data_IF_899277640813
#
_entry.id   IF_899277640813
#
_cell.length_a   1.000
_cell.length_b   1.000
_cell.length_c   1.000
_cell.angle_alpha   90.00
_cell.angle_beta   90.00
_cell.angle_gamma   90.00
#
_symmetry.space_group_name_H-M   'P 1'
#
loop_
_entity.id
_entity.type
_entity.pdbx_description
1 polymer ?
#
# COMPACT_ATOMS: atom_id res chain seq x y z
N UNK A 1 13.36 15.97 12.89
CA UNK A 1 12.54 14.46 12.92
C UNK A 1 11.65 13.67 12.25
N UNK A 2 11.84 12.52 12.11
CA UNK A 2 10.87 11.82 11.16
C UNK A 2 9.85 11.76 11.52
N UNK A 3 9.07 11.77 10.18
CA UNK A 3 7.37 12.04 10.57
C UNK A 3 7.00 10.17 11.02
N UNK A 4 5.82 10.18 10.75
CA UNK A 4 5.39 8.55 10.61
C UNK A 4 5.26 8.46 9.26
N UNK A 5 5.41 7.21 9.26
CA UNK A 5 5.58 6.50 7.81
C UNK A 5 4.63 5.18 7.59
N UNK A 6 4.01 4.92 6.67
CA UNK A 6 3.12 3.85 6.57
C UNK A 6 3.21 2.83 4.92
N UNK A 7 2.97 1.87 5.10
CA UNK A 7 3.42 1.03 3.49
C UNK A 7 2.14 0.51 3.63
N UNK A 8 1.30 0.70 2.02
CA UNK A 8 0.28 0.04 1.20
C UNK A 8 0.59 -0.93 0.65
N UNK A 9 -0.54 -1.91 0.45
CA UNK A 9 -0.36 -3.03 -0.37
C UNK A 9 -1.28 -2.63 -1.40
N UNK A 10 -1.30 -3.66 -2.84
CA UNK A 10 -2.05 -2.65 -3.81
C UNK A 10 -3.45 -2.61 -3.60
N UNK A 11 -4.18 -3.44 -2.86
CA UNK A 11 -5.72 -3.39 -2.78
C UNK A 11 -6.03 -2.10 -2.32
N UNK A 12 -4.94 -1.51 -1.28
CA UNK A 12 -5.94 0.25 -0.58
C UNK A 12 -5.10 1.14 -2.00
N UNK A 13 -4.29 0.99 -2.45
CA UNK A 13 -4.19 1.37 -3.77
C UNK A 13 -5.33 1.59 -4.80
N UNK A 14 -5.80 0.60 -4.92
CA UNK A 14 -6.84 0.11 -5.87
C UNK A 14 -7.78 1.58 -5.29
N UNK A 15 -8.21 1.04 -4.09
CA UNK A 15 -9.27 1.18 -2.82
C UNK A 15 -9.34 3.22 -3.57
N UNK A 16 -8.17 3.48 -3.03
CA UNK A 16 -7.83 4.93 -3.08
C UNK A 16 -8.22 5.60 -4.50
N UNK A 17 -8.27 4.60 -5.45
CA UNK A 17 -8.36 5.02 -7.14
C UNK A 17 -10.19 5.06 -7.17
N UNK A 18 -10.32 3.85 -6.54
CA UNK A 18 -11.76 3.45 -6.90
C UNK A 18 -13.28 4.46 -5.35
N UNK A 19 -12.55 4.37 -4.29
CA UNK A 19 -13.34 5.21 -3.29
C UNK A 19 -13.14 6.15 -2.80
N UNK A 20 -13.79 6.74 -2.01
CA UNK A 20 -12.90 8.35 -0.95
C UNK A 20 -12.65 8.22 -0.08
N UNK A 21 -13.10 6.95 0.46
CA UNK A 21 -12.66 6.97 1.94
C UNK A 21 -10.98 7.01 2.64
N UNK A 22 -10.25 6.35 1.49
CA UNK A 22 -9.49 6.23 1.55
C UNK A 22 -8.37 6.91 0.99
N UNK A 23 -8.95 7.44 -0.40
CA UNK A 23 -8.26 8.72 -0.63
C UNK A 23 -8.46 10.32 0.20
N UNK A 24 -9.42 10.11 0.68
CA UNK A 24 -9.51 11.10 1.66
C UNK A 24 -8.33 11.28 3.36
N UNK A 25 -8.38 9.88 3.68
CA UNK A 25 -7.24 10.03 4.78
C UNK A 25 -5.99 10.40 4.00
N UNK A 26 -5.48 9.74 3.05
CA UNK A 26 -4.54 10.11 2.21
C UNK A 26 -3.72 11.73 2.52
N UNK A 27 -4.98 12.37 1.91
CA UNK A 27 -4.80 14.04 1.79
C UNK A 27 -4.81 14.52 2.86
N UNK A 28 -5.55 14.07 4.08
CA UNK A 28 -6.20 14.60 5.21
C UNK A 28 -4.40 14.19 5.82
N UNK A 29 -3.57 13.70 5.78
CA UNK A 29 -2.70 13.51 6.70
C UNK A 29 -1.29 13.52 5.32
N UNK A 30 -1.59 13.75 4.37
CA UNK A 30 -0.15 13.84 3.06
C UNK A 30 0.82 15.05 3.69
N UNK A 31 0.30 15.80 4.37
CA UNK A 31 1.69 16.98 5.48
C UNK A 31 2.73 16.42 6.50
N UNK A 32 1.57 15.05 7.40
CA UNK A 32 2.86 14.90 8.56
C UNK A 32 2.92 13.30 8.43
N UNK A 33 2.64 12.43 7.23
CA UNK A 33 2.52 11.41 7.00
C UNK A 33 3.24 10.86 6.30
N UNK A 34 4.81 9.87 5.93
CA UNK A 34 4.63 9.58 4.92
C UNK A 34 4.35 8.19 4.49
N UNK A 35 3.69 8.12 3.13
CA UNK A 35 2.78 7.32 2.59
C UNK A 35 3.48 6.22 1.64
N UNK A 36 4.29 5.02 1.54
CA UNK A 36 4.59 4.41 0.50
C UNK A 36 4.17 3.08 -0.06
N UNK A 37 4.59 2.52 -1.11
CA UNK A 37 4.05 1.33 -1.21
C UNK A 37 5.16 0.69 -2.62
N UNK A 38 5.70 -0.55 -2.47
CA UNK A 38 6.07 -1.05 -3.64
C UNK A 38 5.99 -1.15 -4.88
N UNK A 39 6.86 -0.74 -5.57
CA UNK A 39 6.90 -0.82 -7.51
C UNK A 39 5.71 -1.63 -7.61
N UNK A 40 5.94 -2.79 -7.16
CA UNK A 40 5.25 -3.85 -7.73
C UNK A 40 3.80 -3.97 -7.81
N UNK A 41 3.44 -3.05 -6.48
CA UNK A 41 1.79 -3.00 -5.87
C UNK A 41 1.13 -1.74 -7.32
N UNK A 42 1.93 -0.89 -7.41
CA UNK A 42 1.69 -0.07 -8.13
C UNK A 42 1.58 -0.72 -9.57
N UNK A 43 2.56 -1.72 -10.43
CA UNK A 43 2.29 -2.49 -11.65
C UNK A 43 0.73 -3.15 -11.34
N UNK A 44 0.50 -3.90 -9.97
CA UNK A 44 -0.85 -4.92 -9.52
C UNK A 44 -1.84 -4.35 -9.96
N UNK A 45 -1.48 -2.50 -9.31
CA UNK A 45 -3.04 -1.72 -9.27
C UNK A 45 -3.41 -1.56 -11.01
N UNK A 46 -2.46 -1.02 -11.69
CA UNK A 46 -2.37 -0.91 -13.10
C UNK A 46 -2.81 -2.11 -13.70
N UNK A 47 -2.59 -2.91 -13.02
CA UNK A 47 -3.33 -4.34 -14.57
C UNK A 47 -4.46 -4.59 -13.85
N UNK A 48 -4.81 -4.58 -12.40
CA UNK A 48 -6.27 -5.04 -12.23
C UNK A 48 -7.95 -3.81 -12.48
N UNK A 49 -7.25 -2.44 -12.15
CA UNK A 49 -8.22 -1.62 -12.23
C UNK A 49 -8.70 -1.39 -13.50
N UNK A 50 -8.61 -1.19 -14.84
CA UNK A 50 -9.33 -1.04 -15.61
C UNK A 50 -10.45 -2.25 -15.61
N UNK A 51 -9.96 -3.87 -15.76
CA UNK A 51 -10.52 -4.52 -15.69
C UNK A 51 -12.08 -4.66 -14.32
N UNK A 52 -11.41 -4.15 -13.47
CA UNK A 52 -12.94 -3.78 -12.15
C UNK A 52 -13.64 -2.44 -12.43
N UNK A 53 -13.26 -1.48 -13.64
CA UNK A 53 -13.79 -0.61 -13.94
C UNK A 53 -14.76 -0.88 -15.07
N UNK A 54 -14.29 -1.43 -15.96
CA UNK A 54 -15.24 -2.22 -16.93
C UNK A 54 -16.30 -2.84 -16.83
N UNK A 55 -16.35 -3.78 -15.73
CA UNK A 55 -17.17 -4.31 -15.39
C UNK A 55 -18.19 -3.61 -14.63
N UNK A 56 -17.84 -2.00 -14.37
CA UNK A 56 -18.76 -1.17 -13.76
C UNK A 56 -18.94 -0.35 -14.88
N UNK A 57 -18.79 -0.52 -16.05
CA UNK A 57 -19.29 0.87 -17.17
C UNK A 57 -18.23 2.20 -17.23
N UNK A 58 -16.95 1.76 -16.50
CA UNK A 58 -16.45 2.88 -16.06
C UNK A 58 -15.46 2.71 -17.23
N UNK A 59 -14.88 4.11 -17.45
CA UNK A 59 -13.88 4.18 -18.32
C UNK A 59 -12.27 4.02 -17.32
N UNK A 60 -11.51 2.74 -17.62
CA UNK A 60 -10.25 2.64 -17.45
C UNK A 60 -9.63 3.59 -17.45
N UNK A 61 -9.60 4.39 -18.03
CA UNK A 61 -8.39 5.64 -18.82
C UNK A 61 -8.08 6.60 -17.59
N UNK A 62 -9.34 6.73 -17.36
CA UNK A 62 -8.74 7.85 -15.77
C UNK A 62 -8.85 7.09 -14.51
N UNK A 63 -8.87 6.15 -14.39
CA UNK A 63 -8.59 5.67 -13.14
C UNK A 63 -6.81 5.92 -13.22
N UNK A 64 -6.49 5.47 -14.01
CA UNK A 64 -5.07 4.97 -14.24
C UNK A 64 -4.69 6.42 -14.16
N UNK A 65 -5.30 7.80 -14.64
CA UNK A 65 -4.36 9.35 -14.12
C UNK A 65 -4.67 8.93 -13.00
N UNK A 66 -5.57 8.99 -12.22
CA UNK A 66 -6.34 9.13 -10.79
C UNK A 66 -4.63 8.12 -10.22
N UNK A 67 -4.29 7.27 -10.72
CA UNK A 67 -3.34 5.97 -9.72
C UNK A 67 -1.91 6.73 -10.25
N UNK A 68 -1.80 7.37 -11.18
CA UNK A 68 -0.50 7.89 -11.67
C UNK A 68 -0.38 9.27 -10.86
N UNK A 69 -1.39 10.08 -10.31
CA UNK A 69 -1.42 11.08 -9.05
C UNK A 69 -0.98 10.86 -8.10
N UNK A 70 -1.62 9.78 -7.67
CA UNK A 70 -1.20 9.23 -6.26
C UNK A 70 -0.05 8.66 -6.24
N UNK A 71 0.77 8.48 -6.42
CA UNK A 71 2.24 8.35 -7.02
C UNK A 71 2.77 9.77 -6.18
N UNK A 72 2.14 11.23 -6.03
CA UNK A 72 2.80 12.44 -5.45
C UNK A 72 2.82 11.98 -3.98
N UNK A 73 1.60 11.55 -3.57
CA UNK A 73 1.01 11.02 -2.28
C UNK A 73 1.76 9.93 -1.67
N UNK A 74 1.75 8.80 -2.17
CA UNK A 74 1.73 7.81 -2.03
C UNK A 74 3.08 7.14 -3.03
N UNK A 75 4.49 7.03 -2.25
CA UNK A 75 5.31 6.96 -3.20
C UNK A 75 6.01 6.03 -3.73
N UNK A 76 6.13 5.41 -4.65
CA UNK A 76 6.27 4.01 -4.54
C UNK A 76 7.96 3.88 -4.47
N UNK A 77 8.28 2.57 -3.74
CA UNK A 77 9.81 2.42 -3.28
C UNK A 77 9.98 1.25 -4.05
N UNK A 78 11.71 1.87 -5.08
CA UNK A 78 11.45 0.66 -6.10
C UNK A 78 12.37 -0.41 -5.41
N UNK A 79 12.51 -1.76 -5.76
CA UNK A 79 12.56 -2.95 -6.18
C UNK A 79 14.07 -2.98 -4.92
N UNK A 80 14.83 -2.67 -5.95
CA UNK A 80 16.55 -2.25 -4.70
C UNK A 80 16.51 -1.61 -3.61
N UNK A 81 15.03 -1.12 -3.39
CA UNK A 81 15.21 -0.48 -1.61
C UNK A 81 14.93 -1.63 -0.70
N UNK A 82 14.17 -2.47 -0.98
CA UNK A 82 13.49 -3.63 -0.27
C UNK A 82 14.08 -4.65 -0.11
N UNK A 83 14.52 -5.12 -1.63
CA UNK A 83 14.93 -6.30 -2.28
C UNK A 83 15.60 -7.22 -1.12
N UNK A 84 16.53 -6.48 -0.71
CA UNK A 84 18.10 -6.91 0.88
C UNK A 84 16.85 -7.52 1.55
N UNK A 85 16.10 -7.53 2.14
CA UNK A 85 14.98 -8.35 2.74
C UNK A 85 13.66 -9.29 2.37
N UNK A 86 14.20 -9.76 1.46
CA UNK A 86 13.33 -10.67 0.70
C UNK A 86 13.59 -12.28 1.33
N UNK A 87 14.25 -12.56 1.70
CA UNK A 87 14.84 -13.48 2.18
C UNK A 87 13.65 -13.93 3.58
N UNK A 88 14.25 -12.38 4.87
CA UNK A 88 13.64 -12.08 5.87
C UNK A 88 12.25 -11.98 5.63
N UNK A 89 11.15 -11.34 4.83
CA UNK A 89 10.19 -11.31 4.45
C UNK A 89 9.47 -12.70 4.20
N UNK A 90 10.28 -13.43 3.34
CA UNK A 90 9.67 -14.15 2.73
C UNK A 90 9.47 -15.87 3.76
N UNK A 91 10.52 -15.66 4.78
CA UNK A 91 10.30 -16.23 5.77
C UNK A 91 9.21 -16.29 7.09
N UNK A 92 8.62 -14.95 6.80
CA UNK A 92 7.61 -14.31 7.95
C UNK A 92 6.34 -14.96 7.29
N UNK A 93 5.89 -14.79 5.82
CA UNK A 93 5.01 -14.52 5.23
C UNK A 93 4.60 -15.64 4.60
N UNK A 94 5.75 -16.86 3.84
CA UNK A 94 5.39 -17.68 2.84
C UNK A 94 4.58 -18.49 3.09
N UNK A 95 4.23 -19.08 4.35
CA UNK A 95 3.02 -19.83 5.01
C UNK A 95 1.83 -19.38 4.39
N UNK A 96 1.76 -18.19 4.48
CA UNK A 96 -0.03 -17.60 4.00
C UNK A 96 -0.12 -17.15 2.52
N UNK A 97 0.73 -15.94 2.40
CA UNK A 97 1.38 -15.69 0.69
C UNK A 97 2.16 -14.79 0.71
N UNK A 98 2.89 -16.16 -0.59
CA UNK A 98 4.40 -15.40 -0.54
C UNK A 98 4.15 -14.33 -1.23
N UNK A 99 3.21 -14.11 -2.26
CA UNK A 99 3.20 -12.67 -3.04
C UNK A 99 3.13 -11.52 -2.46
N UNK A 100 3.11 -11.58 -1.26
CA UNK A 100 2.62 -10.24 -0.25
C UNK A 100 4.16 -9.85 0.19
N UNK A 101 5.23 -10.66 0.19
CA UNK A 101 7.01 -10.36 0.75
C UNK A 101 7.23 -8.67 -0.02
N UNK A 102 6.63 -8.13 -1.31
CA UNK A 102 7.06 -6.95 -1.51
C UNK A 102 6.68 -5.66 0.09
N UNK A 103 5.60 -6.09 0.14
CA UNK A 103 4.97 -5.04 0.98
C UNK A 103 5.68 -4.97 2.39
N UNK A 104 5.24 -6.42 2.79
CA UNK A 104 6.26 -6.84 4.31
C UNK A 104 8.00 -5.99 3.65
N UNK A 105 8.77 -6.37 2.73
CA UNK A 105 9.97 -5.97 2.80
C UNK A 105 10.07 -5.18 2.83
N UNK A 106 8.96 -3.49 2.30
CA UNK A 106 9.17 -2.01 2.50
C UNK A 106 9.32 -1.68 3.98
N UNK A 107 8.25 -2.27 4.52
CA UNK A 107 7.78 -1.96 6.03
C UNK A 107 8.87 -2.48 6.95
N UNK A 108 9.77 -3.39 6.63
CA UNK A 108 10.60 -4.00 7.62
C UNK A 108 11.74 -3.05 7.48
N UNK A 109 11.99 -2.46 5.99
CA UNK A 109 13.29 -1.88 5.33
C UNK A 109 12.97 -0.19 6.13
N UNK A 110 11.46 0.56 5.84
CA UNK A 110 11.77 1.61 6.74
C UNK A 110 11.53 1.72 8.00
N UNK A 111 11.10 0.14 8.89
CA UNK A 111 10.71 0.12 9.98
C UNK A 111 9.44 1.25 10.42
N UNK A 112 8.10 0.30 9.31
CA UNK A 112 6.89 1.00 9.97
C UNK A 112 6.46 -0.15 9.38
N UNK A 113 4.53 0.33 10.30
CA UNK A 113 3.68 -0.09 9.63
C UNK A 113 3.12 -0.67 8.70
N UNK A 114 2.35 -1.56 8.23
CA UNK A 114 1.75 -2.06 6.94
C UNK A 114 -0.23 -1.21 7.00
N UNK A 115 -0.36 -0.84 5.85
CA UNK A 115 -1.76 -0.93 5.84
C UNK A 115 -2.43 -1.53 4.45
N UNK A 116 -3.14 -2.43 5.57
CA UNK A 116 -4.01 -3.71 4.57
C UNK A 116 -4.69 -4.12 4.68
N UNK A 117 -5.96 -4.88 4.05
CA UNK A 117 -6.85 -5.53 4.59
C UNK A 117 -6.97 -6.69 5.01
N UNK A 118 -5.86 -7.38 4.51
CA UNK A 118 -5.09 -8.60 4.50
C UNK A 118 -4.73 -9.26 5.48
N UNK A 119 -5.48 -10.08 6.19
CA UNK A 119 -4.67 -10.95 7.67
C UNK A 119 -3.95 -11.27 7.78
N UNK A 120 -3.38 -11.62 5.97
CA UNK A 120 -2.15 -12.57 6.38
C UNK A 120 -0.82 -11.94 6.69
N UNK A 121 -0.98 -10.34 6.60
CA UNK A 121 0.19 -9.66 7.40
C UNK A 121 0.16 -9.60 9.00
N UNK A 122 -0.78 -10.41 9.79
CA UNK A 122 -1.11 -10.30 11.12
C UNK A 122 0.26 -11.18 11.40
N UNK A 123 0.94 -10.97 12.56
CA UNK A 123 1.59 -12.41 13.03
C UNK A 123 3.12 -12.02 12.72
N UNK A 124 3.04 -11.32 11.25
CA UNK A 124 4.22 -11.15 10.82
C UNK A 124 5.76 -10.41 11.59
N UNK A 125 5.11 -9.96 12.20
CA UNK A 125 6.25 -9.04 13.34
C UNK A 125 6.21 -7.63 13.06
N UNK A 126 5.64 -7.39 11.92
CA UNK A 126 5.13 -5.98 11.77
C UNK A 126 3.47 -5.28 11.98
N UNK A 127 3.60 -4.45 12.55
CA UNK A 127 2.06 -3.81 12.95
C UNK A 127 1.66 -3.44 11.62
N UNK A 128 0.37 -3.82 11.49
CA UNK A 128 -1.05 -3.78 10.83
C UNK A 128 -2.05 -3.20 11.41
N UNK A 129 -2.41 -2.15 10.02
CA UNK A 129 -3.69 -1.11 9.78
C UNK A 129 -4.65 -1.59 9.21
N UNK A 130 -5.94 -1.84 9.51
CA UNK A 130 -6.85 -1.58 8.30
C UNK A 130 -7.83 -0.33 8.50
N UNK A 131 -8.30 -0.32 7.12
CA UNK A 131 -8.61 1.00 6.83
C UNK A 131 -9.76 1.49 7.63
N UNK A 132 -10.40 1.01 8.50
CA UNK A 132 -11.23 1.28 9.67
C UNK A 132 -10.71 1.56 10.91
N UNK A 133 -9.65 1.57 10.71
CA UNK A 133 -8.65 1.64 12.29
C UNK A 133 -7.72 2.75 12.12
N UNK A 134 -7.05 2.70 11.03
CA UNK A 134 -5.89 3.24 10.30
C UNK A 134 -5.92 5.00 10.82
N UNK A 135 -6.86 5.56 10.82
CA UNK A 135 -7.08 6.81 11.16
C UNK A 135 -5.98 6.97 12.76
N UNK A 136 -6.31 6.16 13.67
CA UNK A 136 -5.55 5.97 15.09
C UNK A 136 -4.23 6.25 14.58
N UNK A 137 -3.84 5.54 13.89
CA UNK A 137 -2.06 5.75 13.55
C UNK A 137 -1.71 7.12 12.85
N UNK A 138 -2.45 7.19 12.13
CA UNK A 138 -2.73 8.39 11.21
C UNK A 138 -2.49 9.72 12.03
N UNK A 139 -3.59 10.40 12.82
CA UNK A 139 -3.65 11.06 13.86
C UNK A 139 -2.74 11.63 15.22
N UNK A 140 -2.58 9.95 15.30
CA UNK A 140 -1.30 9.99 16.56
C UNK A 140 0.07 10.45 16.09
#
# INVERSE_FOLDING_TARGET
MNGKAIVLDANILIRAVLGQRVRQLLLEHAATVKFFSPDVAYADARKYLPALLEKRGVNGAAALTVLDTLASIVRPLEFDLYAGLQHQALQRIAMRDADDWPVLACAMTLGCPVWTEDADFFGTGVATWTSDRVALYLAG
#
